data_IF_157829747785
#
_entry.id   IF_157829747785
#
_cell.length_a   1.000
_cell.length_b   1.000
_cell.length_c   1.000
_cell.angle_alpha   90.00
_cell.angle_beta   90.00
_cell.angle_gamma   90.00
#
_symmetry.space_group_name_H-M   'P 1'
#
loop_
_entity.id
_entity.type
_entity.pdbx_description
1 polymer ?
#
# COMPACT_ATOMS: atom_id res chain seq x y z
N UNK A 1 0.66 -45.00 56.67
CA UNK A 1 1.07 -45.13 54.97
C UNK A 1 2.37 -44.30 54.90
N UNK A 2 3.54 -45.14 54.29
CA UNK A 2 4.84 -44.32 53.96
C UNK A 2 4.54 -44.42 52.60
N UNK A 3 4.67 -42.84 51.73
CA UNK A 3 4.81 -43.25 50.28
C UNK A 3 6.35 -43.77 50.24
N UNK A 4 6.44 -44.89 49.15
CA UNK A 4 7.50 -45.18 48.63
C UNK A 4 8.34 -43.82 47.69
N UNK A 5 9.73 -43.51 48.48
CA UNK A 5 10.43 -42.56 47.76
C UNK A 5 10.64 -42.53 46.53
N UNK A 6 10.79 -44.04 45.81
CA UNK A 6 11.06 -44.24 44.31
C UNK A 6 9.81 -44.10 43.14
N UNK A 7 8.80 -43.88 43.99
CA UNK A 7 7.44 -43.38 43.24
C UNK A 7 8.11 -42.09 42.93
N UNK A 8 7.96 -41.55 43.90
CA UNK A 8 8.10 -39.75 43.96
C UNK A 8 9.13 -39.41 43.40
N UNK A 9 10.68 -40.02 42.70
CA UNK A 9 11.25 -39.89 41.77
C UNK A 9 10.84 -40.11 40.62
N UNK A 10 10.28 -41.53 40.66
CA UNK A 10 9.47 -41.67 39.31
C UNK A 10 8.83 -40.82 38.49
N UNK A 11 7.53 -40.47 39.58
CA UNK A 11 6.29 -39.19 39.05
C UNK A 11 7.43 -37.64 38.41
N UNK A 12 7.85 -37.42 39.48
CA UNK A 12 9.18 -36.11 39.38
C UNK A 12 10.07 -36.45 38.28
N UNK A 13 10.85 -37.40 37.54
CA UNK A 13 11.28 -38.02 36.51
C UNK A 13 10.31 -37.46 35.12
N UNK A 14 9.27 -38.14 35.24
CA UNK A 14 8.22 -38.37 34.31
C UNK A 14 7.51 -36.99 33.83
N UNK A 15 7.46 -35.79 34.79
CA UNK A 15 7.25 -34.84 34.46
C UNK A 15 8.06 -34.39 34.22
N UNK A 16 9.46 -33.92 34.28
CA UNK A 16 10.50 -33.30 34.44
C UNK A 16 10.71 -33.70 32.58
N UNK A 17 10.32 -34.82 32.27
CA UNK A 17 10.59 -35.55 30.73
C UNK A 17 9.55 -35.04 30.02
N UNK A 18 8.64 -34.71 30.35
CA UNK A 18 7.60 -34.18 29.69
C UNK A 18 7.62 -32.58 29.62
N UNK A 19 7.76 -31.91 30.55
CA UNK A 19 8.28 -30.21 30.77
C UNK A 19 9.39 -30.09 29.82
N UNK A 20 10.58 -31.18 29.45
CA UNK A 20 11.62 -30.60 29.08
C UNK A 20 11.22 -30.70 27.26
N UNK A 21 10.15 -31.46 26.94
CA UNK A 21 10.00 -31.63 25.68
C UNK A 21 9.00 -30.70 25.00
N UNK A 22 7.67 -30.50 25.47
CA UNK A 22 6.38 -29.92 25.80
C UNK A 22 7.60 -28.42 25.60
N UNK A 23 7.70 -28.06 26.29
CA UNK A 23 8.41 -26.30 26.83
C UNK A 23 8.77 -25.57 25.17
N UNK A 24 9.99 -26.64 24.92
CA UNK A 24 10.83 -26.18 23.67
C UNK A 24 9.71 -26.53 22.59
N UNK A 25 8.51 -27.49 22.26
CA UNK A 25 8.03 -27.20 21.04
C UNK A 25 7.07 -26.31 21.37
N UNK A 26 6.10 -25.86 22.25
CA UNK A 26 5.20 -24.91 22.40
C UNK A 26 6.07 -23.66 22.45
N UNK A 27 6.90 -23.47 22.45
CA UNK A 27 8.20 -21.83 22.57
C UNK A 27 8.54 -21.81 20.73
N UNK A 28 8.78 -23.06 20.36
CA UNK A 28 9.17 -22.91 18.64
C UNK A 28 8.29 -22.69 18.06
N UNK A 29 6.55 -23.08 18.16
CA UNK A 29 5.25 -23.04 17.49
C UNK A 29 4.96 -21.14 17.97
N UNK A 30 4.94 -21.17 19.09
CA UNK A 30 4.81 -19.79 18.96
C UNK A 30 5.69 -18.58 18.56
N UNK A 31 7.56 -18.95 18.49
CA UNK A 31 8.05 -18.09 17.70
C UNK A 31 7.79 -18.05 16.35
N UNK A 32 7.36 -19.11 15.75
CA UNK A 32 7.18 -18.73 13.80
C UNK A 32 6.14 -18.56 14.03
N UNK A 33 5.10 -18.48 15.01
CA UNK A 33 3.86 -17.41 14.60
C UNK A 33 4.20 -16.37 15.23
N UNK A 34 4.94 -15.77 16.12
CA UNK A 34 5.59 -14.27 16.09
C UNK A 34 6.29 -13.90 15.01
N UNK A 35 7.07 -14.71 14.79
CA UNK A 35 7.76 -13.87 13.57
C UNK A 35 7.07 -13.91 12.18
N UNK A 36 6.39 -14.65 12.07
CA UNK A 36 5.48 -14.82 10.88
C UNK A 36 4.31 -13.48 10.59
N UNK A 37 3.81 -13.30 11.66
CA UNK A 37 3.05 -11.90 11.88
C UNK A 37 3.91 -11.02 12.60
N UNK A 38 5.00 -10.83 12.52
CA UNK A 38 6.01 -9.46 12.56
C UNK A 38 6.22 -9.40 11.40
N UNK A 39 7.01 -10.30 10.01
CA UNK A 39 7.45 -10.21 8.92
C UNK A 39 6.13 -9.57 7.94
N UNK A 40 4.55 -10.25 8.46
CA UNK A 40 4.02 -9.74 7.47
C UNK A 40 3.80 -7.75 7.99
N UNK A 41 3.33 -7.83 8.96
CA UNK A 41 3.27 -6.37 9.50
C UNK A 41 4.82 -5.41 9.40
N UNK A 42 5.46 -5.69 9.47
CA UNK A 42 6.19 -4.73 8.86
C UNK A 42 6.35 -4.77 7.03
N UNK A 43 6.15 -6.04 6.39
CA UNK A 43 5.92 -5.32 4.98
C UNK A 43 4.66 -4.57 5.10
N UNK A 44 3.87 -4.58 5.03
CA UNK A 44 2.75 -3.96 5.23
C UNK A 44 3.06 -2.80 5.69
N UNK A 45 3.63 -2.05 6.71
CA UNK A 45 4.06 -0.79 7.14
C UNK A 45 4.72 -0.45 6.32
N UNK A 46 5.71 -0.92 5.13
CA UNK A 46 6.36 -0.52 4.61
C UNK A 46 5.73 -0.30 3.18
N UNK A 47 4.43 -1.40 2.91
CA UNK A 47 3.72 -1.21 2.05
C UNK A 47 2.76 -0.22 2.00
N UNK A 48 2.29 0.49 3.34
CA UNK A 48 1.66 1.90 3.38
C UNK A 48 2.60 2.67 3.41
N UNK A 49 3.23 2.93 3.77
CA UNK A 49 4.28 4.01 3.89
C UNK A 49 4.73 4.69 1.90
N UNK A 50 4.96 3.43 1.85
CA UNK A 50 5.38 3.63 0.21
C UNK A 50 4.11 4.27 -0.70
N UNK A 51 2.89 3.22 -0.55
CA UNK A 51 1.83 4.31 -1.35
C UNK A 51 1.51 5.45 -0.82
N UNK A 52 1.87 5.97 0.63
CA UNK A 52 1.12 7.18 1.07
C UNK A 52 2.26 8.31 0.27
N UNK A 53 3.39 8.33 0.51
CA UNK A 53 4.61 8.68 -0.96
C UNK A 53 3.82 8.97 -1.84
N UNK A 54 3.71 7.74 -2.51
CA UNK A 54 3.09 7.66 -4.11
C UNK A 54 2.14 8.24 -4.27
N UNK A 55 0.87 8.55 -3.70
CA UNK A 55 -0.30 9.03 -3.75
C UNK A 55 0.18 10.64 -3.60
N UNK A 56 1.12 11.12 -2.83
CA UNK A 56 1.14 12.17 -3.08
C UNK A 56 1.75 12.71 -3.46
N UNK A 57 2.96 12.30 -4.39
CA UNK A 57 3.53 12.60 -5.30
C UNK A 57 3.00 12.23 -6.60
N UNK A 58 2.08 11.52 -6.69
CA UNK A 58 0.98 11.33 -8.23
C UNK A 58 -0.03 12.97 -7.70
N UNK A 59 -0.41 12.75 -6.59
CA UNK A 59 -1.37 13.94 -6.58
C UNK A 59 -0.52 15.53 -6.59
N UNK A 60 0.60 16.01 -6.19
CA UNK A 60 1.15 16.95 -6.14
C UNK A 60 1.68 16.91 -7.69
N UNK A 61 2.06 15.48 -8.75
CA UNK A 61 1.80 15.81 -10.32
C UNK A 61 0.99 16.25 -11.08
N UNK A 62 -0.32 15.29 -10.70
CA UNK A 62 -1.60 16.16 -11.21
C UNK A 62 -2.13 17.60 -11.42
N UNK A 63 -1.64 18.04 -10.06
CA UNK A 63 -2.05 19.62 -10.03
C UNK A 63 -1.15 20.01 -10.75
N UNK A 64 -0.22 19.97 -10.77
CA UNK A 64 1.32 20.55 -11.74
C UNK A 64 0.89 20.27 -12.98
N UNK A 65 0.67 19.61 -13.50
CA UNK A 65 0.19 19.12 -14.74
C UNK A 65 -1.08 19.89 -15.14
N UNK A 66 -2.07 19.64 -14.39
CA UNK A 66 -2.88 20.37 -14.79
C UNK A 66 -3.33 21.47 -14.77
N UNK A 67 -2.32 22.87 -14.42
CA UNK A 67 -2.15 23.61 -14.56
C UNK A 67 -1.20 23.98 -15.81
N UNK A 68 -0.79 23.56 -16.16
CA UNK A 68 0.54 23.54 -17.53
C UNK A 68 -0.29 23.02 -18.39
N UNK A 69 -1.14 22.46 -18.15
CA UNK A 69 -2.44 21.88 -19.09
C UNK A 69 -3.43 22.61 -19.75
N UNK A 70 -3.65 23.53 -19.25
CA UNK A 70 -5.03 24.79 -19.30
C UNK A 70 -4.00 25.65 -19.46
N UNK A 71 -3.07 26.40 -19.63
CA UNK A 71 -1.95 27.22 -20.15
C UNK A 71 -1.45 27.02 -21.37
N UNK A 72 -1.82 26.13 -22.03
CA UNK A 72 -1.79 25.35 -22.98
C UNK A 72 -3.03 24.99 -24.29
N UNK A 73 -3.06 25.87 -25.19
CA UNK A 73 -3.66 25.58 -26.48
C UNK A 73 -3.11 24.75 -27.30
N UNK A 74 -2.11 24.42 -27.09
CA UNK A 74 -1.51 23.42 -28.06
C UNK A 74 -1.81 21.77 -28.10
N UNK A 75 -1.85 21.13 -29.13
CA UNK A 75 -1.69 19.39 -28.76
C UNK A 75 -0.52 19.32 -27.74
N UNK A 76 -0.82 18.60 -26.78
CA UNK A 76 0.01 17.81 -25.77
C UNK A 76 1.11 17.26 -25.76
N UNK A 77 1.08 16.81 -26.93
CA UNK A 77 2.22 16.08 -27.46
C UNK A 77 3.41 16.74 -27.69
N UNK A 78 3.06 17.87 -28.86
CA UNK A 78 3.50 18.61 -29.44
C UNK A 78 4.69 19.33 -28.43
N UNK A 79 4.24 20.03 -27.49
CA UNK A 79 4.40 21.00 -26.58
C UNK A 79 5.23 20.14 -25.36
N UNK A 80 4.84 18.69 -25.13
CA UNK A 80 6.21 17.67 -24.60
C UNK A 80 6.87 17.42 -25.00
N UNK A 81 6.99 17.01 -26.81
CA UNK A 81 8.21 17.10 -27.17
C UNK A 81 9.54 18.09 -27.09
N UNK A 82 9.39 18.95 -27.28
CA UNK A 82 9.49 20.72 -27.75
C UNK A 82 10.56 20.78 -25.98
N UNK A 83 9.46 20.44 -24.88
CA UNK A 83 10.23 20.57 -23.57
C UNK A 83 10.84 19.67 -23.11
N UNK A 84 12.12 19.50 -22.29
CA UNK A 84 12.71 18.39 -22.00
C UNK A 84 12.52 18.13 -20.39
N UNK A 85 12.42 19.16 -19.88
CA UNK A 85 11.36 19.11 -18.28
C UNK A 85 10.14 19.23 -18.28
N UNK A 86 9.13 19.14 -19.14
CA UNK A 86 7.86 18.74 -18.95
C UNK A 86 8.02 17.07 -19.92
N UNK A 87 8.64 17.01 -20.40
CA UNK A 87 8.74 15.34 -20.58
C UNK A 87 9.30 14.74 -19.71
N UNK A 88 9.98 14.81 -19.29
CA UNK A 88 10.44 14.65 -17.51
C UNK A 88 9.16 14.43 -16.62
N UNK A 89 8.49 15.38 -16.43
CA UNK A 89 7.70 15.80 -15.70
C UNK A 89 6.65 14.90 -15.93
N UNK A 90 6.37 14.70 -17.06
CA UNK A 90 4.62 13.32 -17.39
C UNK A 90 5.63 12.49 -17.70
N UNK A 91 6.72 11.83 -17.70
CA UNK A 91 7.60 10.35 -17.51
C UNK A 91 7.52 9.81 -15.77
N UNK A 92 7.60 10.98 -15.21
CA UNK A 92 7.83 10.60 -13.94
C UNK A 92 6.22 10.33 -13.11
N UNK A 93 5.17 11.22 -13.59
CA UNK A 93 3.75 11.03 -13.63
C UNK A 93 3.54 9.79 -13.38
N UNK A 94 3.75 9.25 -15.12
CA UNK A 94 3.23 7.86 -15.64
C UNK A 94 4.27 6.74 -14.87
N UNK A 95 5.58 6.90 -14.45
CA UNK A 95 5.80 5.96 -13.69
C UNK A 95 5.41 5.62 -12.05
N UNK A 96 5.20 7.00 -11.61
CA UNK A 96 4.39 6.76 -10.43
C UNK A 96 3.11 6.58 -10.40
N UNK A 97 2.25 6.40 -11.57
CA UNK A 97 1.02 5.58 -11.65
C UNK A 97 1.04 4.04 -12.27
N UNK A 98 2.61 4.35 -12.46
CA UNK A 98 2.80 2.39 -12.75
C UNK A 98 3.20 1.65 -11.71
N UNK A 99 3.77 2.52 -10.60
CA UNK A 99 4.22 1.56 -9.42
C UNK A 99 2.79 1.95 -8.39
N UNK A 100 2.25 2.79 -8.23
CA UNK A 100 0.87 2.66 -7.56
C UNK A 100 0.21 1.19 -8.12
N UNK A 101 0.02 1.23 -9.18
CA UNK A 101 -1.05 -0.15 -9.73
C UNK A 101 -0.39 -0.91 -9.80
N UNK A 102 1.00 -1.16 -9.72
CA UNK A 102 1.63 -2.40 -9.37
C UNK A 102 1.35 -3.05 -7.90
N UNK A 103 1.03 -1.92 -6.87
CA UNK A 103 1.01 -1.79 -5.47
C UNK A 103 -0.18 -2.39 -5.04
N UNK A 104 -0.96 -2.02 -5.82
CA UNK A 104 -3.16 -2.44 -5.72
C UNK A 104 -2.85 -4.03 -5.56
N UNK A 105 -3.79 -4.34 -5.22
CA UNK A 105 -4.77 -5.78 -4.90
C UNK A 105 -5.50 -5.60 -5.67
N UNK A 106 -5.45 -6.52 -7.09
CA UNK A 106 -6.69 -6.64 -8.28
C UNK A 106 -7.87 -7.26 -7.61
N UNK A 107 -7.76 -7.81 -6.77
CA UNK A 107 -9.10 -8.54 -6.50
C UNK A 107 -9.95 -7.69 -5.20
N UNK A 108 -9.20 -6.39 -4.90
CA UNK A 108 -10.07 -5.51 -3.97
C UNK A 108 -11.32 -4.51 -4.47
N UNK A 109 -12.14 -4.15 -4.16
CA UNK A 109 -13.11 -3.49 -5.46
C UNK A 109 -12.28 -1.88 -5.61
N UNK A 110 -12.33 -1.81 -3.74
CA UNK A 110 -11.46 -0.04 -3.74
C UNK A 110 -10.07 0.06 -4.46
N UNK A 111 -9.35 -0.88 -4.53
CA UNK A 111 -7.72 -0.86 -5.39
C UNK A 111 -8.82 -0.49 -6.88
N UNK A 112 -9.20 -1.54 -6.93
CA UNK A 112 -9.32 -1.16 -8.19
C UNK A 112 -10.97 0.04 -8.99
N UNK A 113 -11.31 0.73 -7.99
CA UNK A 113 -11.75 1.96 -8.24
C UNK A 113 -10.42 3.04 -8.39
N UNK A 114 -10.04 3.02 -7.22
CA UNK A 114 -8.44 3.99 -7.23
C UNK A 114 -7.58 3.81 -8.33
N UNK A 115 -7.34 2.60 -8.98
CA UNK A 115 -6.71 2.15 -10.41
C UNK A 115 -7.44 3.13 -11.42
N UNK A 116 -9.06 3.06 -11.50
CA UNK A 116 -9.60 3.48 -12.88
C UNK A 116 -10.07 5.17 -12.59
N UNK A 117 -9.72 5.65 -11.60
CA UNK A 117 -9.94 7.03 -11.38
C UNK A 117 -8.64 7.36 -11.55
N UNK A 118 -7.72 7.13 -11.23
CA UNK A 118 -6.24 7.34 -12.03
C UNK A 118 -6.31 7.04 -13.53
N UNK A 119 -6.41 6.40 -14.26
CA UNK A 119 -6.76 6.39 -15.20
C UNK A 119 -7.40 7.24 -15.71
N UNK A 120 -9.07 7.67 -15.36
CA UNK A 120 -9.62 8.86 -15.56
C UNK A 120 -8.48 10.21 -15.85
N UNK A 121 -8.06 10.16 -14.91
CA UNK A 121 -6.53 11.49 -14.43
C UNK A 121 -6.21 11.46 -15.76
N UNK A 122 -5.37 10.60 -16.01
CA UNK A 122 -4.11 10.18 -17.20
C UNK A 122 -5.04 10.49 -18.30
N UNK A 123 -6.33 9.94 -18.33
CA UNK A 123 -7.23 10.69 -19.90
C UNK A 123 -7.47 11.89 -20.16
N UNK A 124 -7.99 12.07 -19.06
CA UNK A 124 -8.08 14.28 -18.80
C UNK A 124 -7.06 14.65 -19.15
N UNK A 125 -5.88 14.56 -18.57
CA UNK A 125 -4.76 15.04 -19.23
C UNK A 125 -4.29 14.95 -20.51
N UNK A 126 -4.19 13.95 -20.82
CA UNK A 126 -4.14 13.66 -22.50
C UNK A 126 -5.03 14.40 -23.64
N UNK A 127 -6.11 14.03 -23.22
CA UNK A 127 -7.55 14.52 -24.14
C UNK A 127 -8.64 14.89 -23.15
N UNK A 128 -8.41 15.99 -23.02
CA UNK A 128 -9.43 17.02 -22.20
C UNK A 128 -10.61 17.25 -23.03
N UNK A 129 -11.54 17.04 -22.62
CA UNK A 129 -13.05 17.08 -22.93
C UNK A 129 -13.21 18.86 -23.31
N UNK A 130 -14.31 19.18 -24.03
CA UNK A 130 -14.05 20.64 -25.16
C UNK A 130 -15.22 21.10 -23.85
N UNK A 131 -15.19 22.60 -23.54
CA UNK A 131 -15.91 23.27 -22.81
C UNK A 131 -15.77 23.07 -21.14
N UNK A 132 -15.19 22.83 -20.53
CA UNK A 132 -14.45 22.97 -19.36
C UNK A 132 -13.03 23.04 -18.76
N UNK A 133 -13.08 24.11 -17.61
CA UNK A 133 -11.41 24.28 -17.58
C UNK A 133 -10.95 22.24 -16.96
N UNK A 134 -9.73 22.22 -17.19
CA UNK A 134 -9.07 21.19 -16.61
C UNK A 134 -8.38 20.87 -15.70
N UNK A 135 -8.27 22.29 -14.92
CA UNK A 135 -7.88 22.69 -13.36
C UNK A 135 -9.18 21.85 -12.82
N UNK A 136 -10.27 22.31 -12.57
CA UNK A 136 -10.98 21.95 -11.52
C UNK A 136 -11.56 20.72 -11.50
N UNK A 137 -11.41 20.04 -13.14
CA UNK A 137 -11.65 18.35 -12.79
C UNK A 137 -10.44 17.75 -12.52
N UNK A 138 -9.06 18.19 -12.85
CA UNK A 138 -8.25 17.40 -11.98
C UNK A 138 -8.02 17.56 -10.58
N UNK A 139 -8.49 18.63 -9.90
CA UNK A 139 -8.56 18.89 -8.82
C UNK A 139 -9.90 17.94 -8.17
N UNK A 140 -10.94 17.59 -8.33
CA UNK A 140 -12.06 16.89 -8.31
C UNK A 140 -11.81 15.18 -8.56
N UNK A 141 -11.08 14.91 -9.29
CA UNK A 141 -10.11 13.68 -9.72
C UNK A 141 -8.74 13.16 -8.63
N UNK A 142 -7.93 13.91 -8.16
CA UNK A 142 -7.31 14.18 -7.41
C UNK A 142 -7.54 14.20 -5.74
N UNK A 143 -8.83 15.02 -5.49
CA UNK A 143 -9.77 14.51 -3.79
C UNK A 143 -10.02 12.94 -3.82
N UNK A 144 -11.19 12.71 -4.86
CA UNK A 144 -11.34 11.30 -5.21
C UNK A 144 -10.51 10.26 -5.34
N UNK A 145 -8.72 10.40 -5.59
CA UNK A 145 -8.05 9.43 -5.44
C UNK A 145 -7.45 9.50 -4.11
N UNK A 146 -7.13 11.01 -2.97
CA UNK A 146 -7.08 10.98 -1.80
C UNK A 146 -8.13 10.19 -1.07
N UNK A 147 -9.15 10.33 -1.41
CA UNK A 147 -10.43 9.78 -0.44
C UNK A 147 -10.74 8.66 -0.60
N UNK A 148 -10.21 7.56 -1.82
CA UNK A 148 -10.52 6.05 -1.99
C UNK A 148 -8.94 5.51 -1.38
N UNK A 149 -7.70 6.62 -1.89
CA UNK A 149 -6.33 6.01 -0.99
C UNK A 149 -6.55 6.01 0.46
N UNK A 150 -6.75 7.09 1.38
CA UNK A 150 -6.98 7.41 2.72
C UNK A 150 -7.91 5.84 3.06
N UNK A 151 -9.09 5.51 2.66
CA UNK A 151 -9.84 4.29 3.02
C UNK A 151 -9.32 3.36 2.86
N UNK A 152 -8.62 2.44 1.63
CA UNK A 152 -7.36 1.50 1.30
C UNK A 152 -6.20 1.77 2.74
N UNK A 153 -5.63 2.92 2.96
CA UNK A 153 -4.82 2.90 3.89
C UNK A 153 -5.14 2.35 5.06
N UNK A 154 -6.53 3.35 5.53
CA UNK A 154 -7.09 2.94 6.70
C UNK A 154 -7.25 1.35 7.32
N UNK A 155 -7.67 0.69 6.50
CA UNK A 155 -8.17 -0.62 6.39
C UNK A 155 -7.10 -1.20 6.89
N UNK A 156 -5.91 -1.24 5.58
CA UNK A 156 -4.25 -1.78 5.74
C UNK A 156 -4.16 -1.49 6.93
N UNK A 157 -3.83 -0.19 7.29
CA UNK A 157 -3.71 -0.23 8.93
C UNK A 157 -4.06 -0.80 10.36
N UNK A 158 -5.30 -0.95 10.01
CA UNK A 158 -6.62 -1.99 11.54
C UNK A 158 -5.53 -3.13 11.02
N UNK A 159 -5.18 -4.00 10.15
CA UNK A 159 -5.05 -5.11 9.22
C UNK A 159 -3.68 -5.43 9.97
N UNK A 160 -2.68 -4.30 10.24
CA UNK A 160 -0.82 -3.89 10.49
C UNK A 160 -1.46 -4.03 11.85
N UNK A 161 -2.37 -3.23 13.28
CA UNK A 161 -2.65 -3.67 14.26
C UNK A 161 -3.03 -4.55 14.61
N UNK A 162 -4.06 -5.75 14.08
CA UNK A 162 -4.40 -7.09 14.47
C UNK A 162 -3.60 -7.91 14.31
N UNK A 163 -1.87 -7.89 13.43
CA UNK A 163 -1.11 -8.39 13.21
C UNK A 163 -1.02 -9.24 12.16
N UNK A 164 -1.87 -8.82 10.98
CA UNK A 164 -2.22 -9.62 9.72
C UNK A 164 -1.33 -9.02 8.75
#
# INVERSE_FOLDING_TARGET
>A
MDINPQWITLVVACTAMIASVAGPFVNTRIANIQFKANVLSVNRQKWIETMRDLVATLSSQFLAVGIIRQTVDEPTAAVIARDPELFKRVENLLLTVSKIELMLNPLEQDHQQLNALMKTGIDQLRSPPPGYGIEGRIEVINDGITQIAQAILKREWVRVKRGE
#
